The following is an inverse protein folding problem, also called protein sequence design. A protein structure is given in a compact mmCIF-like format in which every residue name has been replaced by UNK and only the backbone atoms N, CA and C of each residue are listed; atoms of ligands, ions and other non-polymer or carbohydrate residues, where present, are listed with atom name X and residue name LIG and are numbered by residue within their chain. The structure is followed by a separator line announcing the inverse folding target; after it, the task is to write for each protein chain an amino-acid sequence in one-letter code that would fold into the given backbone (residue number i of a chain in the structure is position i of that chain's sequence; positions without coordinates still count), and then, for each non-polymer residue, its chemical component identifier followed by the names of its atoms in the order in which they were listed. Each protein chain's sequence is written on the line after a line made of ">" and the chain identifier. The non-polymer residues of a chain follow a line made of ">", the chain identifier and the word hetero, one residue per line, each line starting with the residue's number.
data_IF_697256375580
#
_entry.id   IF_697256375580
#
_cell.length_a   1.000
_cell.length_b   1.000
_cell.length_c   1.000
_cell.angle_alpha   90.00
_cell.angle_beta   90.00
_cell.angle_gamma   90.00
#
_symmetry.space_group_name_H-M   'P 1'
#
loop_
_entity.id
_entity.type
_entity.pdbx_description
1 polymer ?
#
# COMPACT_ATOMS: atom_id res chain seq x y z
N UNK A 1 -15.71 -15.05 -7.82
CA UNK A 1 -14.19 -14.74 -7.65
C UNK A 1 -14.74 -13.30 -8.05
N UNK A 2 -15.14 -12.82 -6.80
CA UNK A 2 -15.66 -11.60 -7.13
C UNK A 2 -15.13 -9.94 -6.17
N UNK A 3 -13.75 -10.39 -5.94
CA UNK A 3 -12.86 -9.39 -5.62
C UNK A 3 -11.67 -9.18 -6.39
N UNK A 4 -11.33 -8.04 -7.20
CA UNK A 4 -10.24 -7.84 -7.74
C UNK A 4 -9.64 -6.31 -7.41
N UNK A 5 -8.26 -6.01 -7.65
CA UNK A 5 -7.97 -4.72 -7.21
C UNK A 5 -7.10 -3.68 -8.98
N UNK A 6 -7.75 -2.68 -8.80
CA UNK A 6 -6.45 -1.86 -9.93
C UNK A 6 -5.66 -1.00 -9.51
N UNK A 7 -4.96 -0.73 -10.37
CA UNK A 7 -3.80 0.15 -9.74
C UNK A 7 -3.48 1.04 -10.60
N UNK A 8 -3.44 2.25 -10.72
CA UNK A 8 -3.08 3.67 -11.32
C UNK A 8 -2.15 3.99 -11.03
N UNK A 9 -1.13 4.89 -11.34
CA UNK A 9 0.15 5.44 -11.44
C UNK A 9 0.87 6.63 -12.05
N UNK A 10 1.29 7.92 -11.12
CA UNK A 10 2.26 8.77 -11.83
C UNK A 10 3.97 8.49 -11.71
N UNK A 11 4.39 8.65 -12.77
CA UNK A 11 6.10 9.05 -12.53
C UNK A 11 6.35 10.18 -12.54
N UNK A 12 7.50 10.43 -12.06
CA UNK A 12 8.53 11.19 -12.63
C UNK A 12 9.51 10.96 -12.32
N UNK A 13 10.60 11.44 -13.38
CA UNK A 13 11.86 10.84 -13.19
C UNK A 13 11.89 9.65 -13.50
N UNK A 14 11.56 8.39 -14.04
CA UNK A 14 11.71 7.12 -13.48
C UNK A 14 11.47 6.51 -12.51
N UNK A 15 10.69 7.46 -11.31
CA UNK A 15 9.88 6.96 -10.35
C UNK A 15 8.89 7.11 -10.01
N UNK A 16 8.11 6.11 -9.78
CA UNK A 16 6.66 6.12 -9.78
C UNK A 16 6.23 7.15 -8.17
N UNK A 17 5.58 8.50 -8.28
CA UNK A 17 5.83 8.94 -6.94
C UNK A 17 3.68 9.36 -6.15
N UNK A 18 3.14 8.43 -6.81
CA UNK A 18 1.79 8.82 -6.54
C UNK A 18 0.92 7.19 -7.31
N UNK A 19 0.61 6.33 -6.44
CA UNK A 19 -0.28 4.51 -7.18
C UNK A 19 -1.80 5.14 -6.38
N UNK A 20 -2.83 5.17 -7.43
CA UNK A 20 -4.10 5.01 -6.70
C UNK A 20 -4.54 3.58 -6.96
N UNK A 21 -4.99 2.72 -5.40
CA UNK A 21 -5.00 1.55 -5.42
C UNK A 21 -6.89 1.37 -5.35
N UNK A 22 -7.26 0.74 -6.02
CA UNK A 22 -8.90 0.78 -6.33
C UNK A 22 -9.17 -0.85 -5.95
N UNK A 23 -10.11 -1.37 -5.24
CA UNK A 23 -10.80 -2.36 -4.57
C UNK A 23 -12.25 -2.68 -5.36
N UNK A 24 -12.52 -3.65 -5.96
CA UNK A 24 -13.72 -3.69 -6.86
C UNK A 24 -14.74 -5.28 -5.94
N UNK A 25 -15.96 -5.00 -6.05
CA UNK A 25 -16.53 -6.11 -5.46
C UNK A 25 -17.30 -6.36 -6.23
N UNK A 26 -17.56 -7.63 -7.35
CA UNK A 26 -18.88 -7.38 -8.10
C UNK A 26 -19.06 -6.49 -8.63
N UNK A 27 -18.03 -6.44 -9.51
CA UNK A 27 -17.71 -5.41 -10.41
C UNK A 27 -17.88 -4.13 -9.95
N UNK A 28 -18.33 -3.46 -8.59
CA UNK A 28 -18.49 -2.56 -8.38
C UNK A 28 -17.44 -1.93 -7.67
N UNK A 29 -16.63 -0.77 -7.82
CA UNK A 29 -15.60 -0.16 -6.71
C UNK A 29 -16.30 0.33 -5.63
N UNK A 30 -15.57 -0.57 -4.42
CA UNK A 30 -16.29 -0.38 -3.47
C UNK A 30 -14.80 0.77 -2.46
N UNK A 31 -13.83 0.59 -2.63
CA UNK A 31 -12.54 1.39 -1.99
C UNK A 31 -11.25 1.95 -3.00
N UNK A 32 -11.29 3.32 -2.97
CA UNK A 32 -10.14 3.84 -3.62
C UNK A 32 -9.28 4.73 -2.97
N UNK A 33 -8.11 4.64 -3.17
CA UNK A 33 -6.83 5.19 -2.15
C UNK A 33 -5.68 5.76 -3.75
N UNK A 34 -5.29 7.13 -2.91
CA UNK A 34 -4.54 7.67 -3.82
C UNK A 34 -2.83 8.06 -2.35
N UNK A 35 -2.14 6.74 -2.68
CA UNK A 35 -0.85 6.36 -1.88
C UNK A 35 0.25 7.51 -2.48
N UNK A 36 1.12 8.22 -1.61
CA UNK A 36 1.85 9.17 -2.22
C UNK A 36 3.23 8.64 -1.48
N UNK A 37 4.60 9.05 -2.39
CA UNK A 37 5.95 8.99 -1.47
C UNK A 37 5.69 9.74 -0.55
N UNK A 38 6.37 9.69 0.39
CA UNK A 38 6.33 11.00 1.84
C UNK A 38 5.41 10.59 2.73
N UNK A 39 4.35 10.13 2.31
CA UNK A 39 2.58 9.96 2.87
C UNK A 39 3.11 9.31 3.71
N UNK A 40 2.68 9.11 5.17
CA UNK A 40 2.25 8.47 6.42
C UNK A 40 0.94 7.67 6.53
N UNK A 41 1.52 6.12 6.30
CA UNK A 41 0.69 5.53 6.55
C UNK A 41 0.49 4.19 7.99
N UNK A 42 -0.78 4.05 8.08
CA UNK A 42 -1.20 2.89 9.19
C UNK A 42 -1.16 1.26 8.84
N UNK A 43 -1.02 0.46 9.45
CA UNK A 43 -1.06 -0.52 9.13
C UNK A 43 -1.13 -1.78 10.09
N UNK A 44 -1.92 -2.57 9.89
CA UNK A 44 -2.38 -3.52 11.07
C UNK A 44 -1.14 -4.62 10.84
N UNK A 45 -0.36 -5.26 11.88
CA UNK A 45 0.48 -6.10 11.54
C UNK A 45 -0.05 -7.21 12.65
N UNK A 46 -0.98 -7.50 13.55
CA UNK A 46 -1.39 -8.72 13.64
C UNK A 46 -2.89 -8.60 14.23
N UNK A 47 -3.81 -9.66 14.37
CA UNK A 47 -4.87 -9.23 15.16
C UNK A 47 -4.73 -10.62 15.98
N UNK A 48 -3.96 -10.30 16.94
CA UNK A 48 -4.38 -11.79 18.01
C UNK A 48 -5.53 -11.11 18.74
N UNK A 49 -6.29 -12.90 18.60
CA UNK A 49 -7.87 -13.39 19.18
C UNK A 49 -7.86 -12.69 20.43
N UNK A 50 -8.34 -11.81 20.89
CA UNK A 50 -8.68 -11.52 22.52
C UNK A 50 -7.77 -9.81 22.69
N UNK A 51 -6.85 -9.62 22.24
CA UNK A 51 -6.22 -8.43 22.27
C UNK A 51 -5.81 -7.42 21.12
N UNK A 52 -6.50 -5.54 21.76
CA UNK A 52 -6.22 -4.77 20.84
C UNK A 52 -5.63 -4.75 19.26
N UNK A 53 -5.57 -4.56 18.21
CA UNK A 53 -5.18 -4.39 16.67
C UNK A 53 -3.99 -3.55 16.97
N UNK A 54 -2.88 -4.71 16.81
CA UNK A 54 -1.38 -3.76 16.55
C UNK A 54 -1.59 -2.86 15.26
N UNK A 55 -1.61 -1.50 15.59
CA UNK A 55 -0.83 -0.71 14.34
C UNK A 55 0.66 -0.23 13.86
N UNK A 56 1.27 -0.34 13.21
CA UNK A 56 2.33 0.58 12.70
C UNK A 56 2.12 1.43 12.08
N UNK A 57 3.20 2.82 12.43
CA UNK A 57 3.26 3.87 11.10
C UNK A 57 4.39 3.78 10.58
N UNK A 58 4.56 4.35 9.89
CA UNK A 58 5.26 4.76 8.81
C UNK A 58 5.01 5.47 7.70
N UNK A 59 6.52 6.00 6.74
CA UNK A 59 6.62 6.43 5.81
C UNK A 59 6.58 5.82 4.52
N UNK A 60 5.27 6.01 3.39
CA UNK A 60 5.96 5.41 1.97
C UNK A 60 7.63 6.08 0.96
N UNK A 61 8.38 5.29 1.22
CA UNK A 61 9.66 6.05 0.81
C UNK A 61 9.94 5.59 -0.91
N UNK A 62 9.38 4.72 -1.11
CA UNK A 62 9.22 4.01 -2.82
C UNK A 62 8.26 3.10 -3.11
N UNK A 63 7.56 3.39 -4.56
CA UNK A 63 7.24 1.84 -4.74
C UNK A 63 7.85 0.86 -5.67
N UNK A 64 7.06 -0.44 -5.88
CA UNK A 64 8.26 -1.15 -6.20
C UNK A 64 7.40 -1.80 -7.28
N UNK A 65 8.33 -1.88 -8.40
CA UNK A 65 7.18 -2.74 -9.90
C UNK A 65 7.41 -4.20 -9.39
N UNK A 66 6.39 -4.91 -9.63
CA UNK A 66 6.37 -6.37 -10.44
C UNK A 66 7.15 -6.18 -11.41
N UNK A 67 7.27 -7.58 -11.98
CA UNK A 67 7.65 -8.11 -13.46
C UNK A 67 7.60 -7.75 -14.98
N UNK A 68 6.09 -7.13 -14.95
CA UNK A 68 5.47 -6.50 -16.02
C UNK A 68 5.51 -5.01 -15.81
N UNK A 69 6.10 -4.24 -14.38
CA UNK A 69 6.22 -2.78 -14.37
C UNK A 69 5.21 -2.38 -13.77
N UNK A 70 4.24 -3.41 -13.40
CA UNK A 70 3.03 -2.34 -12.31
C UNK A 70 3.43 -2.42 -11.18
N UNK A 71 2.87 -1.11 -10.43
CA UNK A 71 3.20 -0.82 -9.03
C UNK A 71 2.80 -2.19 -8.12
N UNK A 72 3.37 -3.08 -7.41
CA UNK A 72 2.77 -4.02 -6.57
C UNK A 72 3.29 -3.72 -4.85
N UNK A 73 4.18 -3.10 -4.78
CA UNK A 73 4.69 -2.86 -3.24
C UNK A 73 5.05 -1.43 -3.26
N UNK A 74 5.17 -1.53 -2.33
CA UNK A 74 5.68 -0.13 -1.37
C UNK A 74 6.61 -0.52 -0.40
N UNK A 75 7.52 0.36 -0.59
CA UNK A 75 8.68 0.15 0.68
C UNK A 75 8.45 1.33 1.99
N UNK A 76 8.00 0.91 2.60
CA UNK A 76 7.51 2.05 4.04
C UNK A 76 8.47 1.31 5.01
N UNK A 77 9.07 2.71 5.67
CA UNK A 77 10.00 2.89 6.93
C UNK A 77 8.99 3.39 8.12
N UNK A 78 9.17 2.40 9.35
CA UNK A 78 8.54 2.39 10.20
C UNK A 78 8.80 3.28 11.09
N UNK A 79 8.54 4.13 11.54
CA UNK A 79 8.96 5.21 12.97
C UNK A 79 9.60 4.50 14.41
N UNK A 80 8.73 3.19 14.74
CA UNK A 80 9.08 2.38 16.01
C UNK A 80 10.35 2.03 15.82
N UNK A 81 10.85 1.55 14.39
CA UNK A 81 12.39 0.48 14.32
C UNK A 81 13.22 1.41 13.54
N UNK A 82 12.96 2.03 12.66
CA UNK A 82 13.65 2.55 11.64
C UNK A 82 13.92 2.17 10.40
N UNK A 83 13.28 0.83 10.62
CA UNK A 83 13.28 -0.45 9.31
C UNK A 83 12.31 -0.40 8.76
N UNK A 84 12.92 -0.34 7.11
CA UNK A 84 12.25 -0.45 5.52
C UNK A 84 11.56 -1.93 5.64
N UNK A 85 10.62 -1.93 5.54
CA UNK A 85 9.46 -3.13 5.18
C UNK A 85 9.16 -3.13 3.51
N UNK A 86 8.70 -4.18 2.93
CA UNK A 86 8.31 -4.20 1.51
C UNK A 86 6.63 -4.43 1.66
N UNK A 87 5.65 -3.82 1.55
CA UNK A 87 4.10 -3.90 1.95
C UNK A 87 3.54 -3.61 0.24
N UNK A 88 2.47 -5.12 0.11
CA UNK A 88 1.96 -5.28 -1.18
C UNK A 88 0.99 -3.89 -1.25
N UNK A 89 0.51 -3.30 -2.11
CA UNK A 89 -0.73 -1.84 -2.34
C UNK A 89 -1.43 -2.15 -1.85
N UNK A 90 -2.19 -3.68 -1.75
CA UNK A 90 -3.56 -3.90 -1.20
C UNK A 90 -3.91 -3.92 0.03
N UNK A 91 -2.70 -4.21 1.10
CA UNK A 91 -2.68 -4.11 2.99
C UNK A 91 -2.60 -2.51 3.08
N UNK A 92 -2.60 -1.64 2.36
CA UNK A 92 -2.56 -0.22 2.61
C UNK A 92 -4.24 0.27 2.15
N UNK A 93 -5.33 -0.29 2.00
CA UNK A 93 -6.38 -0.23 1.75
C UNK A 93 -7.63 -1.03 2.31
#
# INVERSE_FOLDING_TARGET
>A
MDIFYNTNFKERNGQITECEVQKFEHGVKTQSVTLKVGTICKMETSKRAESESQFREGTIEEFIRDNIGNPMWAAIRFFDTNRVMRVELITLI
#
